data_IF_759350589674
#
_entry.id   IF_759350589674
#
_cell.length_a   1.000
_cell.length_b   1.000
_cell.length_c   1.000
_cell.angle_alpha   90.00
_cell.angle_beta   90.00
_cell.angle_gamma   90.00
#
_symmetry.space_group_name_H-M   'P 1'
#
loop_
_entity.id
_entity.type
_entity.pdbx_description
1 polymer ?
#
# COMPACT_ATOMS: atom_id res chain seq x y z
N UNK A 1 -41.70 -13.97 -18.79
CA UNK A 1 -40.89 -12.71 -18.01
C UNK A 1 -39.43 -13.37 -17.62
N UNK A 2 -38.63 -12.54 -18.45
CA UNK A 2 -36.93 -12.93 -18.42
C UNK A 2 -36.52 -11.77 -17.69
N UNK A 3 -36.30 -11.90 -16.42
CA UNK A 3 -35.36 -10.74 -15.72
C UNK A 3 -34.08 -10.75 -16.53
N UNK A 4 -33.71 -9.73 -17.26
CA UNK A 4 -32.12 -9.27 -17.54
C UNK A 4 -31.81 -8.13 -16.44
N UNK A 5 -30.96 -9.19 -16.13
CA UNK A 5 -29.95 -8.36 -14.94
C UNK A 5 -29.21 -7.16 -15.57
N UNK A 6 -29.18 -6.06 -14.87
CA UNK A 6 -28.21 -5.57 -15.38
C UNK A 6 -26.46 -5.70 -15.34
N UNK A 7 -25.58 -5.36 -16.47
CA UNK A 7 -24.06 -5.50 -16.71
C UNK A 7 -23.57 -4.56 -15.38
N UNK A 8 -22.92 -5.22 -14.58
CA UNK A 8 -22.17 -5.38 -13.81
C UNK A 8 -20.84 -4.20 -13.78
N UNK A 9 -21.37 -2.70 -13.47
CA UNK A 9 -20.66 -1.91 -14.09
C UNK A 9 -18.94 -2.13 -13.18
N UNK A 10 -18.22 -2.10 -14.39
CA UNK A 10 -16.76 -1.95 -13.58
C UNK A 10 -16.44 -1.31 -13.03
N UNK A 11 -16.44 -0.57 -11.64
CA UNK A 11 -15.93 0.01 -10.96
C UNK A 11 -14.44 -0.11 -11.40
N UNK A 12 -13.70 1.23 -11.68
CA UNK A 12 -12.08 1.36 -11.69
C UNK A 12 -11.46 0.80 -10.55
N UNK A 13 -10.73 -0.11 -10.35
CA UNK A 13 -9.97 -0.56 -9.43
C UNK A 13 -8.63 0.59 -9.23
N UNK A 14 -9.12 2.16 -8.79
CA UNK A 14 -7.80 2.63 -8.84
C UNK A 14 -7.33 1.80 -7.58
N UNK A 15 -5.90 1.23 -8.43
CA UNK A 15 -4.65 0.91 -7.40
C UNK A 15 -4.26 1.82 -6.34
N UNK A 16 -3.73 1.36 -5.44
CA UNK A 16 -2.93 2.39 -4.32
C UNK A 16 -1.35 2.70 -4.65
N UNK A 17 -0.60 2.41 -5.98
CA UNK A 17 -0.18 2.28 -6.49
C UNK A 17 0.18 3.44 -7.95
N UNK A 18 -1.18 3.75 -8.04
CA UNK A 18 -1.78 4.70 -9.31
C UNK A 18 -1.78 6.10 -8.04
N UNK A 19 -2.52 5.73 -6.64
CA UNK A 19 -2.94 6.89 -6.11
C UNK A 19 -1.40 7.44 -5.68
N UNK A 20 -0.04 7.35 -4.90
CA UNK A 20 0.77 6.86 -4.39
C UNK A 20 1.64 7.70 -5.86
N UNK A 21 1.85 6.82 -7.08
CA UNK A 21 2.51 7.89 -8.09
C UNK A 21 1.69 9.41 -8.42
N UNK A 22 0.67 9.32 -8.39
CA UNK A 22 -0.07 10.90 -8.10
C UNK A 22 -0.08 11.79 -7.12
N UNK A 23 0.36 11.20 -6.13
CA UNK A 23 0.79 12.04 -4.91
C UNK A 23 2.08 12.55 -5.49
N UNK A 24 3.12 11.68 -5.52
CA UNK A 24 4.36 12.41 -5.74
C UNK A 24 4.46 13.08 -7.07
N UNK A 25 3.29 12.79 -7.99
CA UNK A 25 3.35 14.20 -9.31
C UNK A 25 2.77 15.11 -9.11
N UNK A 26 1.22 15.06 -8.16
CA UNK A 26 1.57 16.54 -7.47
C UNK A 26 2.28 17.40 -6.39
N UNK A 27 2.69 16.57 -5.95
CA UNK A 27 3.86 17.15 -4.93
C UNK A 27 5.11 18.19 -5.71
N UNK A 28 5.59 16.67 -7.04
CA UNK A 28 6.45 17.43 -7.23
C UNK A 28 6.20 18.61 -8.30
N UNK A 29 4.83 18.84 -8.94
CA UNK A 29 4.36 19.81 -9.85
C UNK A 29 4.16 21.25 -8.62
N UNK A 30 3.66 20.71 -7.64
CA UNK A 30 3.81 21.84 -6.99
C UNK A 30 4.93 22.88 -6.56
N UNK A 31 5.64 21.62 -6.34
CA UNK A 31 7.29 22.55 -6.04
C UNK A 31 7.87 23.38 -7.52
N UNK A 32 7.96 22.73 -8.45
CA UNK A 32 8.30 23.46 -9.91
C UNK A 32 7.55 24.16 -10.18
N UNK A 33 5.94 24.49 -9.91
CA UNK A 33 4.87 25.86 -9.74
C UNK A 33 5.21 26.89 -9.15
N UNK A 34 5.71 26.80 -7.66
CA UNK A 34 6.27 27.76 -7.22
C UNK A 34 8.02 28.02 -7.43
N UNK A 35 8.51 27.46 -7.82
CA UNK A 35 9.30 27.60 -8.26
C UNK A 35 9.42 28.74 -9.43
N UNK A 36 8.78 28.09 -10.84
CA UNK A 36 8.08 28.80 -11.96
C UNK A 36 7.72 30.61 -11.26
N UNK A 37 6.72 30.09 -10.21
CA UNK A 37 6.18 31.28 -10.37
C UNK A 37 6.58 32.39 -9.66
N UNK A 38 7.85 31.96 -8.80
CA UNK A 38 9.13 32.78 -8.30
C UNK A 38 10.04 33.63 -8.88
N UNK A 39 10.39 32.90 -10.21
CA UNK A 39 10.93 33.75 -11.34
C UNK A 39 10.31 34.44 -12.03
N UNK A 40 8.71 34.97 -12.22
CA UNK A 40 8.24 35.51 -12.78
C UNK A 40 7.70 36.93 -11.92
N UNK A 41 8.33 37.09 -10.58
CA UNK A 41 8.74 38.10 -9.63
C UNK A 41 6.91 38.79 -9.73
N UNK A 42 6.04 37.84 -9.59
CA UNK A 42 4.72 38.09 -9.57
C UNK A 42 4.66 37.08 -7.87
N UNK A 43 5.03 38.04 -6.68
CA UNK A 43 4.49 37.88 -5.44
C UNK A 43 3.31 37.35 -5.03
N UNK A 44 1.84 37.85 -6.03
CA UNK A 44 0.47 37.09 -5.93
C UNK A 44 0.87 35.77 -6.40
N UNK A 45 1.58 35.23 -7.38
CA UNK A 45 1.89 34.05 -7.83
C UNK A 45 2.35 32.93 -7.20
N UNK A 46 3.79 33.34 -5.89
CA UNK A 46 3.68 32.63 -5.28
C UNK A 46 2.68 32.31 -4.24
N UNK A 47 2.51 33.32 -3.65
CA UNK A 47 0.63 33.17 -2.54
C UNK A 47 -0.01 31.99 -3.25
N UNK A 48 -0.26 32.52 -4.78
CA UNK A 48 -1.72 31.53 -5.34
C UNK A 48 -1.12 29.74 -4.99
N UNK A 49 -0.14 29.66 -5.78
CA UNK A 49 0.63 28.21 -6.10
C UNK A 49 1.27 27.93 -4.54
N UNK A 50 1.25 28.21 -3.10
CA UNK A 50 1.27 27.92 -2.22
C UNK A 50 0.40 27.32 -1.68
N UNK A 51 -0.72 28.30 -1.75
CA UNK A 51 -2.31 27.82 -1.41
C UNK A 51 -3.02 26.75 -2.10
N UNK A 52 -2.90 26.70 -3.58
CA UNK A 52 -3.20 25.51 -4.23
C UNK A 52 -2.49 24.22 -3.70
N UNK A 53 -1.22 24.19 -3.51
CA UNK A 53 -0.44 23.24 -2.93
C UNK A 53 -0.72 22.98 -1.50
N UNK A 54 -0.73 23.90 -1.04
CA UNK A 54 -1.40 23.32 0.38
C UNK A 54 -2.94 22.30 0.63
N UNK A 55 -3.70 23.13 -0.58
CA UNK A 55 -5.11 22.74 -0.38
C UNK A 55 -4.88 20.94 -1.03
N UNK A 56 -4.41 20.77 -1.82
CA UNK A 56 -3.46 19.72 -2.35
C UNK A 56 -3.23 18.59 -1.34
N UNK A 57 -2.30 19.17 -0.55
CA UNK A 57 -1.68 18.23 0.46
C UNK A 57 -2.77 18.16 1.55
N UNK A 58 -3.74 19.12 1.61
CA UNK A 58 -4.62 18.43 2.88
C UNK A 58 -5.70 17.85 2.18
N UNK A 59 -5.82 17.90 0.52
CA UNK A 59 -6.87 16.74 0.03
C UNK A 59 -6.32 15.33 0.28
N UNK A 60 -5.18 15.42 0.19
CA UNK A 60 -4.22 14.16 -0.01
C UNK A 60 -4.09 13.10 1.39
N UNK A 61 -3.91 13.98 2.55
CA UNK A 61 -3.82 13.93 3.97
C UNK A 61 -4.99 13.08 4.02
N UNK A 62 -6.37 13.71 3.92
CA UNK A 62 -7.50 13.30 3.89
C UNK A 62 -7.89 12.30 3.41
N UNK A 63 -8.18 11.52 2.22
CA UNK A 63 -7.77 10.75 1.81
C UNK A 63 -6.56 9.08 1.83
N UNK A 64 -5.38 9.83 2.46
CA UNK A 64 -4.81 8.80 3.21
C UNK A 64 -5.62 8.53 4.55
N UNK A 65 -5.95 8.79 5.44
CA UNK A 65 -6.52 8.89 6.78
C UNK A 65 -7.89 8.17 6.64
N UNK A 66 -8.74 8.21 5.36
CA UNK A 66 -9.51 7.58 5.35
C UNK A 66 -9.18 6.14 4.88
N UNK A 67 -8.12 6.20 4.14
CA UNK A 67 -7.95 5.31 3.33
C UNK A 67 -6.88 3.98 4.08
N UNK A 68 -7.64 2.66 4.59
CA UNK A 68 -6.91 1.88 5.99
C UNK A 68 -5.58 2.10 5.64
N UNK A 69 -4.89 1.96 7.10
CA UNK A 69 -2.95 2.00 6.87
C UNK A 69 -2.71 1.01 5.92
N UNK A 70 -2.97 -0.35 5.85
CA UNK A 70 -2.76 -1.33 5.10
C UNK A 70 -2.62 -0.60 3.45
N UNK A 71 -3.15 0.23 3.41
CA UNK A 71 -3.08 0.87 1.85
C UNK A 71 -1.51 1.73 1.98
N UNK A 72 -0.76 2.27 2.80
CA UNK A 72 0.29 3.18 3.27
C UNK A 72 1.52 2.01 3.48
N UNK A 73 1.16 0.87 3.62
CA UNK A 73 2.63 -0.62 4.15
C UNK A 73 2.93 -1.08 2.79
N UNK A 74 2.28 -0.68 1.82
CA UNK A 74 2.93 -1.24 0.17
C UNK A 74 2.01 -3.12 0.11
N UNK A 75 1.88 -3.38 1.36
CA UNK A 75 0.96 -4.31 1.20
C UNK A 75 -0.52 -4.16 0.61
N UNK A 76 -0.74 -4.84 -0.57
CA UNK A 76 -2.14 -4.81 -1.07
C UNK A 76 -2.79 -5.82 -0.24
N UNK A 77 -4.41 -5.66 -0.38
CA UNK A 77 -5.25 -7.07 -0.05
C UNK A 77 -4.77 -8.18 -0.43
N UNK A 78 -4.34 -8.22 -1.61
CA UNK A 78 -4.08 -9.39 -2.40
C UNK A 78 -2.42 -9.88 -1.78
N UNK A 79 -2.20 -8.29 -1.17
CA UNK A 79 -0.63 -9.47 -0.47
C UNK A 79 -1.22 -10.48 0.86
N UNK A 80 -1.78 -9.37 1.37
CA UNK A 80 -2.58 -10.30 2.87
C UNK A 80 -3.46 -11.31 2.54
N UNK A 81 -4.05 -11.38 1.54
CA UNK A 81 -4.93 -12.75 1.26
C UNK A 81 -3.57 -13.93 0.57
N UNK A 82 -2.71 -13.51 0.24
CA UNK A 82 -1.67 -14.31 -0.43
C UNK A 82 -0.34 -14.71 0.59
N UNK A 83 -0.18 -13.58 1.98
CA UNK A 83 0.41 -14.00 3.33
C UNK A 83 -0.80 -15.24 3.95
N UNK A 84 -2.13 -14.84 3.95
CA UNK A 84 -3.10 -16.34 4.66
C UNK A 84 -2.65 -16.99 4.06
N UNK A 85 -2.72 -17.29 2.75
CA UNK A 85 -2.46 -18.66 1.75
C UNK A 85 -1.40 -19.90 2.40
N UNK A 86 -0.01 -18.75 2.40
CA UNK A 86 1.11 -19.25 2.91
C UNK A 86 1.28 -19.65 3.94
N UNK A 87 0.41 -18.60 5.07
CA UNK A 87 0.50 -19.34 6.26
C UNK A 87 -0.32 -20.84 6.39
N UNK A 88 -1.31 -20.63 5.67
CA UNK A 88 -2.21 -22.33 6.00
C UNK A 88 -1.50 -23.24 5.76
N UNK A 89 -0.62 -22.91 3.91
CA UNK A 89 -0.02 -24.53 3.86
C UNK A 89 1.03 -24.13 4.56
N UNK A 90 1.47 -23.21 5.51
CA UNK A 90 3.15 -23.74 6.44
C UNK A 90 2.58 -24.29 7.48
N UNK A 91 1.70 -23.72 8.09
CA UNK A 91 0.61 -24.92 9.00
C UNK A 91 0.62 -26.49 8.89
N UNK A 92 -0.01 -26.33 7.84
CA UNK A 92 -0.77 -27.88 7.51
C UNK A 92 1.10 -28.59 7.14
N UNK A 93 1.62 -28.11 6.80
CA UNK A 93 3.29 -28.76 6.41
C UNK A 93 3.99 -29.18 7.83
N UNK A 94 3.94 -28.08 8.31
CA UNK A 94 4.40 -28.65 9.66
C UNK A 94 3.21 -29.52 10.67
N UNK A 95 1.81 -29.43 10.54
CA UNK A 95 1.43 -30.46 11.30
C UNK A 95 1.53 -32.28 10.25
N UNK A 96 1.78 -32.16 9.30
CA UNK A 96 2.36 -33.04 8.38
C UNK A 96 3.82 -33.66 9.17
N UNK A 97 4.53 -32.87 9.35
CA UNK A 97 5.80 -33.26 9.53
C UNK A 97 5.78 -34.05 11.56
N UNK A 98 5.24 -33.09 11.93
CA UNK A 98 4.74 -33.56 13.44
C UNK A 98 4.32 -34.92 13.69
N UNK A 99 2.91 -35.04 12.48
CA UNK A 99 2.23 -36.03 12.45
C UNK A 99 3.41 -37.27 12.06
N UNK A 100 3.84 -37.09 11.68
CA UNK A 100 5.24 -38.34 10.91
C UNK A 100 6.02 -38.35 12.15
N UNK A 101 6.14 -37.81 13.18
CA UNK A 101 6.99 -38.03 14.41
C UNK A 101 8.10 -37.12 13.91
N UNK A 102 8.08 -35.96 13.57
CA UNK A 102 9.09 -35.03 13.73
C UNK A 102 8.80 -34.21 15.46
N UNK A 103 10.15 -33.89 15.96
CA UNK A 103 10.43 -33.54 17.69
C UNK A 103 10.01 -32.02 17.17
N UNK A 104 9.07 -31.58 17.74
CA UNK A 104 7.92 -30.58 18.22
C UNK A 104 9.30 -28.85 18.53
N UNK A 105 9.90 -29.36 19.66
CA UNK A 105 10.78 -28.62 20.09
C UNK A 105 11.93 -28.42 19.00
N UNK A 106 12.62 -29.15 18.39
CA UNK A 106 13.11 -29.24 17.29
C UNK A 106 13.48 -28.33 16.21
N UNK A 107 11.80 -28.17 15.68
CA UNK A 107 11.23 -27.86 14.44
C UNK A 107 10.88 -26.96 14.71
N UNK A 108 10.43 -26.18 16.43
CA UNK A 108 10.32 -24.53 16.45
C UNK A 108 11.31 -24.09 16.65
N UNK A 109 12.48 -24.76 16.78
CA UNK A 109 14.05 -24.13 17.17
C UNK A 109 14.38 -23.93 15.90
N UNK A 110 13.85 -24.39 14.67
CA UNK A 110 14.36 -24.35 13.27
C UNK A 110 13.82 -22.96 12.34
N UNK A 111 12.23 -22.95 13.05
CA UNK A 111 11.62 -22.37 12.44
C UNK A 111 11.85 -20.92 12.88
N UNK A 112 12.45 -21.00 14.03
CA UNK A 112 12.84 -19.73 14.53
C UNK A 112 14.14 -19.10 14.02
N UNK A 113 14.52 -19.95 13.66
CA UNK A 113 15.69 -19.60 13.04
C UNK A 113 16.17 -19.26 11.89
N UNK A 114 15.19 -19.74 11.07
CA UNK A 114 14.97 -19.73 9.97
C UNK A 114 14.36 -17.92 9.71
N UNK A 115 12.90 -17.77 10.58
CA UNK A 115 12.39 -16.53 11.08
C UNK A 115 14.24 -15.51 11.16
N UNK A 116 14.50 -15.29 12.01
CA UNK A 116 15.72 -14.17 12.59
C UNK A 116 16.41 -14.55 11.29
N UNK A 117 17.41 -15.72 10.85
CA UNK A 117 18.05 -15.42 9.14
C UNK A 117 16.83 -14.19 8.23
N UNK A 118 16.00 -14.29 8.08
CA UNK A 118 14.93 -13.76 7.17
C UNK A 118 14.95 -12.54 7.58
N UNK A 119 14.78 -11.83 8.72
CA UNK A 119 15.06 -10.30 9.12
C UNK A 119 15.99 -10.29 8.87
N UNK A 120 16.98 -10.26 9.22
CA UNK A 120 18.71 -10.12 9.70
C UNK A 120 19.09 -9.31 8.14
N UNK A 121 18.47 -10.07 7.48
CA UNK A 121 19.18 -10.14 5.72
C UNK A 121 18.14 -9.21 4.70
N UNK A 122 17.75 -8.24 5.63
CA UNK A 122 16.56 -7.16 4.69
C UNK A 122 17.42 -6.06 4.46
#
# INVERSE_FOLDING_TARGET
MTASLPPAASRPRISPRLVRRGVLVVFVAGIIGMIVSSILDSTGGAITFGLITAVAAISLVLVTSVSAPEALSGRSASDAAVDERVAADLESRVQSLVSAGADEDDLRRLVSRAIEFGRGGA
#
